data_IF_976575214847
#
_entry.id   IF_976575214847
#
_cell.length_a   1.000
_cell.length_b   1.000
_cell.length_c   1.000
_cell.angle_alpha   90.00
_cell.angle_beta   90.00
_cell.angle_gamma   90.00
#
_symmetry.space_group_name_H-M   'P 1'
#
loop_
_entity.id
_entity.type
_entity.pdbx_description
1 polymer ?
#
# COMPACT_ATOMS: atom_id res chain seq x y z
N UNK A 1 -19.83 -29.32 -47.49
CA UNK A 1 -19.28 -28.28 -47.97
C UNK A 1 -19.27 -27.43 -46.72
N UNK A 2 -18.42 -27.15 -46.01
CA UNK A 2 -18.21 -26.31 -44.27
C UNK A 2 -17.29 -26.41 -43.53
N UNK A 3 -16.35 -25.97 -43.53
CA UNK A 3 -15.31 -26.21 -42.61
C UNK A 3 -14.45 -25.00 -42.04
N UNK A 4 -14.77 -24.42 -40.78
CA UNK A 4 -14.19 -23.37 -39.80
C UNK A 4 -12.63 -23.97 -39.82
N UNK A 5 -11.48 -23.12 -39.95
CA UNK A 5 -10.08 -22.68 -39.40
C UNK A 5 -9.69 -22.20 -38.79
N UNK A 6 -9.45 -22.85 -37.39
CA UNK A 6 -9.02 -22.39 -35.93
C UNK A 6 -8.10 -21.74 -35.79
N UNK A 7 -8.05 -20.58 -35.48
CA UNK A 7 -7.19 -19.83 -35.15
C UNK A 7 -5.84 -20.45 -33.75
N UNK A 8 -4.78 -21.20 -34.02
CA UNK A 8 -4.72 -21.73 -32.90
C UNK A 8 -3.65 -20.63 -32.20
N UNK A 9 -3.31 -20.26 -30.93
CA UNK A 9 -2.43 -19.08 -30.16
C UNK A 9 -1.64 -20.11 -30.03
N UNK A 10 -0.22 -19.83 -30.40
CA UNK A 10 0.88 -19.72 -30.11
C UNK A 10 2.11 -18.96 -29.43
N UNK A 11 1.88 -19.26 -28.36
CA UNK A 11 3.04 -18.58 -27.31
C UNK A 11 4.24 -19.24 -27.44
N UNK A 12 5.15 -18.56 -28.18
CA UNK A 12 6.66 -18.67 -28.23
C UNK A 12 7.78 -18.29 -27.14
N UNK A 13 7.82 -19.79 -26.49
CA UNK A 13 8.28 -19.34 -25.16
C UNK A 13 9.86 -19.70 -26.20
N UNK A 14 10.84 -18.77 -25.73
CA UNK A 14 12.11 -19.27 -26.45
C UNK A 14 13.13 -19.83 -25.20
N UNK A 15 13.20 -20.89 -25.18
CA UNK A 15 14.54 -21.36 -23.73
C UNK A 15 16.01 -21.18 -24.98
N UNK A 16 16.41 -20.16 -23.98
CA UNK A 16 18.01 -21.06 -24.68
C UNK A 16 18.60 -21.86 -22.99
N UNK A 17 19.10 -22.83 -23.81
CA UNK A 17 19.57 -24.15 -23.02
C UNK A 17 21.49 -23.36 -22.14
N UNK A 18 21.26 -23.71 -21.14
CA UNK A 18 21.92 -23.14 -20.15
C UNK A 18 23.82 -23.53 -20.68
N UNK A 19 24.47 -23.22 -20.42
CA UNK A 19 26.30 -23.54 -20.05
C UNK A 19 26.91 -22.05 -19.22
N UNK A 20 27.24 -21.90 -18.33
CA UNK A 20 27.20 -21.67 -16.72
C UNK A 20 28.00 -20.30 -16.41
N UNK A 21 27.16 -19.43 -16.12
CA UNK A 21 27.97 -18.18 -15.64
C UNK A 21 26.72 -17.71 -14.27
N UNK A 22 27.24 -17.21 -13.16
CA UNK A 22 26.76 -16.57 -12.04
C UNK A 22 25.47 -15.63 -12.88
N UNK A 23 24.07 -16.97 -12.15
CA UNK A 23 22.94 -15.92 -12.81
C UNK A 23 22.50 -15.05 -12.26
N UNK A 24 22.89 -13.68 -13.38
CA UNK A 24 21.49 -12.72 -13.43
C UNK A 24 20.38 -13.79 -13.46
N UNK A 25 18.97 -13.67 -13.11
CA UNK A 25 17.90 -14.20 -13.89
C UNK A 25 17.73 -13.58 -14.83
N UNK A 26 17.68 -13.89 -16.11
CA UNK A 26 16.99 -13.42 -17.45
C UNK A 26 15.58 -12.97 -17.08
N UNK A 27 15.22 -11.68 -17.50
CA UNK A 27 14.46 -10.85 -17.68
C UNK A 27 13.64 -10.74 -18.99
N UNK A 28 12.52 -11.14 -18.83
CA UNK A 28 12.05 -11.36 -20.40
C UNK A 28 11.18 -9.83 -20.54
N UNK A 29 11.56 -8.89 -21.00
CA UNK A 29 10.92 -7.51 -21.64
C UNK A 29 9.91 -7.75 -22.71
N UNK A 30 8.73 -7.18 -22.79
CA UNK A 30 7.73 -7.09 -23.19
C UNK A 30 7.89 -6.45 -24.69
N UNK A 31 8.13 -6.67 -25.46
CA UNK A 31 8.26 -5.75 -27.03
C UNK A 31 7.51 -5.04 -27.51
N UNK A 32 6.86 -3.94 -27.39
CA UNK A 32 6.27 -3.11 -27.84
C UNK A 32 6.10 -3.11 -29.67
N UNK A 33 4.95 -2.64 -30.22
CA UNK A 33 4.73 -2.93 -32.15
C UNK A 33 5.99 -1.74 -32.75
N UNK A 34 6.36 -0.88 -31.78
CA UNK A 34 7.51 0.51 -32.27
C UNK A 34 8.62 0.11 -31.64
N UNK A 35 9.12 -0.66 -30.72
CA UNK A 35 10.17 -2.03 -30.03
C UNK A 35 10.61 -2.57 -31.07
N UNK A 36 9.52 -3.19 -31.77
CA UNK A 36 9.64 -4.40 -32.61
C UNK A 36 10.16 -3.71 -34.18
N UNK A 37 9.26 -2.72 -34.44
CA UNK A 37 9.58 -1.98 -35.51
C UNK A 37 10.80 -1.53 -35.47
N UNK A 38 11.52 -0.92 -34.57
CA UNK A 38 12.64 -0.37 -34.58
C UNK A 38 13.49 -1.36 -34.91
N UNK A 39 13.78 -2.91 -33.98
CA UNK A 39 14.59 -3.40 -34.14
C UNK A 39 14.77 -4.36 -35.21
N UNK A 40 13.48 -4.66 -35.95
CA UNK A 40 13.28 -5.13 -37.68
C UNK A 40 14.27 -4.21 -38.64
N UNK A 41 13.82 -2.47 -38.01
CA UNK A 41 14.53 -1.76 -38.83
C UNK A 41 16.11 -1.89 -38.77
N UNK A 42 16.91 -2.00 -37.78
CA UNK A 42 18.31 -2.18 -37.23
C UNK A 42 18.64 -3.63 -38.05
N UNK A 43 18.17 -4.53 -38.11
CA UNK A 43 17.89 -5.78 -38.91
C UNK A 43 18.16 -5.70 -40.03
N UNK A 44 16.62 -5.01 -40.55
CA UNK A 44 17.13 -5.34 -42.35
C UNK A 44 18.79 -3.88 -42.74
N UNK A 45 18.78 -3.29 -42.37
CA UNK A 45 19.92 -2.34 -42.61
C UNK A 45 21.00 -2.87 -42.24
N UNK A 46 21.45 -3.98 -41.42
CA UNK A 46 22.81 -5.07 -41.27
C UNK A 46 22.42 -5.76 -42.10
N UNK A 47 21.38 -6.38 -42.87
CA UNK A 47 21.24 -7.39 -43.53
C UNK A 47 21.91 -6.63 -45.29
N UNK A 48 21.14 -5.22 -44.92
CA UNK A 48 21.48 -5.22 -46.56
C UNK A 48 22.42 -4.73 -46.76
N UNK A 49 23.15 -3.87 -45.65
CA UNK A 49 24.85 -3.65 -45.80
C UNK A 49 25.99 -5.07 -46.21
N UNK A 50 25.57 -6.33 -45.45
CA UNK A 50 25.80 -7.46 -45.32
C UNK A 50 25.58 -8.78 -46.37
N UNK A 51 25.19 -8.40 -47.37
CA UNK A 51 24.89 -9.50 -48.26
C UNK A 51 23.87 -10.29 -47.63
N UNK A 52 23.09 -9.80 -47.39
CA UNK A 52 21.29 -10.74 -46.31
C UNK A 52 21.88 -11.30 -44.94
N UNK A 53 22.92 -11.53 -44.76
CA UNK A 53 23.15 -11.54 -43.16
C UNK A 53 23.55 -10.58 -41.89
N UNK A 54 23.10 -10.95 -40.78
CA UNK A 54 23.86 -10.56 -39.98
C UNK A 54 25.02 -10.32 -39.65
N UNK A 55 26.34 -9.88 -39.64
CA UNK A 55 27.61 -10.16 -38.90
C UNK A 55 27.97 -10.78 -38.01
N UNK A 56 28.53 -12.24 -37.62
CA UNK A 56 29.09 -12.34 -36.09
C UNK A 56 30.29 -11.63 -36.13
N UNK A 57 30.09 -11.17 -34.94
CA UNK A 57 31.50 -10.23 -34.21
C UNK A 57 31.54 -10.74 -32.86
N UNK A 58 32.83 -10.24 -32.56
CA UNK A 58 32.90 -10.11 -30.72
C UNK A 58 32.82 -8.81 -29.73
N UNK A 59 32.31 -9.44 -28.81
CA UNK A 59 32.20 -8.06 -28.20
C UNK A 59 33.62 -7.98 -26.90
N UNK A 60 33.88 -7.17 -26.34
CA UNK A 60 34.87 -6.76 -25.65
C UNK A 60 33.89 -6.51 -24.45
N UNK A 61 33.96 -7.37 -23.26
CA UNK A 61 33.28 -7.10 -21.53
C UNK A 61 34.44 -6.31 -21.14
N UNK A 62 34.04 -5.07 -20.70
CA UNK A 62 35.22 -4.13 -20.32
C UNK A 62 35.37 -4.46 -18.50
N UNK A 63 34.54 -5.03 -17.89
CA UNK A 63 34.19 -5.54 -16.72
C UNK A 63 34.64 -6.62 -16.43
N UNK A 64 34.94 -7.77 -17.43
CA UNK A 64 35.51 -9.23 -17.05
C UNK A 64 36.65 -8.89 -18.11
N UNK A 65 36.60 -8.05 -18.76
CA UNK A 65 38.47 -7.85 -19.56
C UNK A 65 38.51 -8.90 -20.34
N UNK A 66 37.39 -10.12 -21.15
CA UNK A 66 37.46 -10.79 -21.77
C UNK A 66 36.66 -10.39 -23.30
N UNK A 67 37.44 -11.15 -24.21
CA UNK A 67 36.57 -10.96 -25.06
C UNK A 67 35.98 -12.27 -25.62
N UNK A 68 34.16 -12.02 -25.88
CA UNK A 68 32.91 -12.75 -25.77
C UNK A 68 33.53 -13.62 -27.68
N UNK A 69 32.42 -14.80 -27.58
CA UNK A 69 32.35 -15.58 -28.65
C UNK A 69 31.55 -14.94 -29.60
N UNK A 70 31.62 -14.78 -31.25
CA UNK A 70 31.29 -13.97 -32.54
C UNK A 70 30.17 -14.62 -32.12
N UNK A 71 28.88 -13.21 -32.30
CA UNK A 71 27.70 -13.35 -31.84
C UNK A 71 26.89 -12.47 -32.65
N UNK A 72 25.82 -12.80 -33.75
CA UNK A 72 24.76 -11.70 -34.23
C UNK A 72 24.44 -10.42 -33.31
N UNK A 73 25.31 -10.10 -32.49
CA UNK A 73 25.23 -8.38 -31.96
C UNK A 73 24.30 -7.92 -33.18
N UNK A 74 23.19 -6.86 -32.42
CA UNK A 74 22.52 -5.65 -33.36
C UNK A 74 22.96 -4.65 -33.62
N UNK A 75 23.80 -4.37 -32.48
CA UNK A 75 24.10 -2.94 -32.33
C UNK A 75 25.62 -2.58 -32.48
N UNK A 76 25.86 -2.65 -34.45
CA UNK A 76 26.91 -3.15 -34.79
C UNK A 76 27.57 -1.44 -35.58
N UNK A 77 28.59 -1.18 -35.08
CA UNK A 77 29.27 0.02 -36.02
C UNK A 77 29.94 -0.43 -36.87
N UNK A 78 30.27 0.45 -37.86
CA UNK A 78 31.45 0.08 -39.09
C UNK A 78 32.31 1.12 -39.04
N UNK A 79 33.28 1.30 -38.52
CA UNK A 79 34.84 2.28 -38.63
C UNK A 79 35.33 1.84 -40.18
N UNK A 80 36.16 2.32 -40.21
CA UNK A 80 36.96 2.29 -41.35
C UNK A 80 37.66 1.01 -41.79
N UNK A 81 37.81 0.45 -40.51
CA UNK A 81 39.28 -0.93 -40.49
C UNK A 81 38.31 -2.03 -39.76
N UNK A 82 37.49 -2.52 -39.41
CA UNK A 82 36.74 -3.98 -38.83
C UNK A 82 34.95 -3.21 -38.38
N UNK A 83 34.49 -4.36 -38.49
CA UNK A 83 33.32 -4.37 -37.92
C UNK A 83 33.35 -4.37 -36.42
N UNK A 84 32.64 -3.26 -35.89
CA UNK A 84 32.60 -3.74 -34.25
C UNK A 84 31.53 -3.49 -33.49
N UNK A 85 31.10 -4.48 -31.98
CA UNK A 85 30.12 -3.61 -31.33
C UNK A 85 29.71 -2.74 -31.23
N UNK A 86 28.71 -1.22 -30.80
CA UNK A 86 28.89 -0.12 -30.10
C UNK A 86 28.97 -0.37 -28.99
N UNK A 87 30.42 0.59 -28.49
CA UNK A 87 30.58 0.66 -26.95
C UNK A 87 29.73 1.75 -26.51
N UNK A 88 29.55 1.63 -25.13
CA UNK A 88 28.86 2.54 -23.99
C UNK A 88 28.80 3.94 -24.54
N UNK A 89 30.65 4.74 -24.70
CA UNK A 89 31.14 5.89 -25.02
C UNK A 89 30.81 5.89 -26.35
N UNK A 90 30.48 4.95 -27.27
CA UNK A 90 30.31 5.53 -28.78
C UNK A 90 28.47 5.61 -28.74
N UNK A 91 27.68 5.08 -27.99
CA UNK A 91 26.33 5.56 -27.87
C UNK A 91 26.29 6.52 -27.05
N UNK A 92 27.17 7.06 -26.38
CA UNK A 92 26.57 8.36 -25.55
C UNK A 92 27.03 9.66 -26.82
N UNK A 93 28.26 9.54 -27.36
CA UNK A 93 29.06 10.55 -28.50
C UNK A 93 27.89 10.54 -28.99
N UNK A 94 26.88 9.40 -29.70
CA UNK A 94 25.83 9.27 -30.88
C UNK A 94 24.73 10.08 -30.60
N UNK A 95 24.47 9.72 -29.20
CA UNK A 95 23.37 10.65 -28.10
C UNK A 95 23.61 12.19 -28.39
N UNK A 96 24.63 12.60 -28.13
CA UNK A 96 25.24 14.05 -27.79
C UNK A 96 24.63 15.06 -28.34
N UNK A 97 25.47 14.21 -29.86
CA UNK A 97 25.61 14.70 -31.62
C UNK A 97 24.08 14.51 -31.68
N UNK A 98 23.16 13.87 -31.35
CA UNK A 98 21.95 13.98 -31.65
C UNK A 98 21.01 15.13 -31.36
N UNK A 99 21.31 15.40 -29.87
CA UNK A 99 20.61 16.34 -28.99
C UNK A 99 21.31 17.74 -29.61
N UNK A 100 22.59 17.58 -29.89
CA UNK A 100 23.08 19.16 -30.15
C UNK A 100 22.44 19.90 -31.47
N UNK A 101 22.07 18.56 -32.65
CA UNK A 101 21.40 18.75 -33.80
C UNK A 101 20.02 19.06 -33.86
N UNK A 102 19.25 18.59 -32.55
CA UNK A 102 18.08 19.20 -32.20
C UNK A 102 18.11 20.69 -32.27
N UNK A 103 19.16 21.29 -31.44
CA UNK A 103 19.00 22.68 -31.12
C UNK A 103 18.21 22.79 -29.64
N UNK A 104 17.64 21.62 -28.93
CA UNK A 104 16.45 21.62 -28.21
C UNK A 104 17.20 21.72 -26.77
N UNK A 105 16.18 23.12 -25.99
CA UNK A 105 16.84 23.83 -24.58
C UNK A 105 15.62 23.44 -23.76
N UNK A 106 16.54 23.20 -22.18
CA UNK A 106 15.80 23.27 -21.26
C UNK A 106 14.87 24.74 -20.65
N UNK A 107 14.21 24.81 -19.82
CA UNK A 107 13.84 25.85 -19.34
C UNK A 107 14.56 26.56 -18.68
N UNK A 108 16.23 27.04 -18.55
CA UNK A 108 16.94 27.16 -18.12
C UNK A 108 17.49 28.75 -19.49
N UNK A 109 17.19 27.70 -20.98
CA UNK A 109 18.32 27.54 -21.94
C UNK A 109 19.22 27.16 -22.16
N UNK A 110 19.43 26.17 -21.07
CA UNK A 110 20.52 25.61 -22.01
C UNK A 110 20.31 23.92 -23.11
N UNK A 111 21.30 24.07 -23.39
CA UNK A 111 21.36 22.61 -24.02
C UNK A 111 21.22 21.47 -23.26
N UNK A 112 20.16 20.62 -23.83
CA UNK A 112 20.15 19.32 -23.12
C UNK A 112 20.95 18.33 -23.18
N UNK A 113 21.40 17.82 -21.52
CA UNK A 113 22.34 17.23 -21.40
C UNK A 113 21.61 15.67 -20.61
N UNK A 114 21.42 14.33 -21.80
CA UNK A 114 20.89 13.60 -21.36
C UNK A 114 21.77 12.04 -21.70
N UNK A 115 21.57 11.28 -20.59
CA UNK A 115 23.00 9.88 -20.47
C UNK A 115 21.52 8.74 -20.75
N UNK A 116 22.91 7.88 -21.77
CA UNK A 116 21.41 6.62 -21.62
C UNK A 116 20.80 6.05 -20.55
N UNK A 117 21.15 6.22 -19.37
CA UNK A 117 20.68 6.15 -18.00
C UNK A 117 19.56 7.05 -18.02
N UNK A 118 19.34 8.03 -18.54
CA UNK A 118 18.01 9.12 -18.23
C UNK A 118 17.04 8.46 -18.69
N UNK A 119 17.27 7.98 -19.95
CA UNK A 119 16.27 7.34 -20.93
C UNK A 119 15.70 6.10 -19.98
N UNK A 120 16.54 5.27 -19.15
CA UNK A 120 16.00 4.07 -18.40
C UNK A 120 15.21 4.66 -17.43
N UNK A 121 15.08 5.95 -16.55
CA UNK A 121 14.62 6.39 -15.16
C UNK A 121 13.30 7.11 -16.42
N UNK A 122 13.18 7.69 -17.25
CA UNK A 122 11.94 8.38 -17.79
C UNK A 122 11.34 7.28 -18.00
N UNK A 123 11.71 5.91 -18.93
CA UNK A 123 10.80 4.65 -18.86
C UNK A 123 10.36 3.92 -17.94
N UNK A 124 11.34 3.81 -16.66
CA UNK A 124 10.56 4.08 -15.50
C UNK A 124 9.49 4.21 -14.67
N UNK A 125 9.88 6.16 -14.71
CA UNK A 125 9.11 6.66 -13.81
C UNK A 125 7.86 6.99 -14.94
N UNK A 126 8.01 6.76 -16.65
CA UNK A 126 6.53 6.71 -17.35
C UNK A 126 5.59 5.26 -16.80
N UNK A 127 6.39 4.46 -17.06
CA UNK A 127 5.76 2.87 -16.58
C UNK A 127 5.33 3.05 -15.16
N UNK A 128 5.65 3.48 -13.95
CA UNK A 128 5.10 3.56 -12.94
C UNK A 128 4.34 4.74 -12.47
N UNK A 129 4.06 5.90 -13.36
CA UNK A 129 3.24 6.52 -13.48
C UNK A 129 1.89 6.61 -14.02
N UNK A 130 1.91 5.17 -15.43
CA UNK A 130 1.21 4.57 -15.89
C UNK A 130 0.18 3.70 -15.44
N UNK A 131 0.58 3.38 -14.05
CA UNK A 131 -0.10 2.50 -12.86
C UNK A 131 0.74 1.10 -13.56
N UNK A 132 2.05 1.04 -13.68
CA UNK A 132 2.44 -0.67 -13.82
C UNK A 132 2.74 -1.07 -12.12
N UNK A 133 2.27 -1.69 -11.89
CA UNK A 133 2.74 -1.64 -10.35
C UNK A 133 4.69 -2.36 -10.26
N UNK A 134 4.84 -1.69 -8.73
CA UNK A 134 6.23 -1.50 -8.59
C UNK A 134 6.91 -2.49 -8.89
N UNK A 135 6.68 -3.86 -8.42
CA UNK A 135 7.36 -4.83 -7.85
C UNK A 135 7.36 -5.58 -10.25
N UNK A 136 6.12 -5.13 -10.43
CA UNK A 136 6.53 -5.75 -12.16
C UNK A 136 7.31 -4.84 -12.68
N UNK A 137 7.16 -3.56 -12.52
CA UNK A 137 8.40 -2.56 -13.18
C UNK A 137 10.21 -2.91 -12.78
N UNK A 138 9.98 -3.17 -11.43
CA UNK A 138 11.39 -3.64 -10.73
C UNK A 138 11.79 -5.08 -11.72
N UNK A 139 10.90 -6.07 -11.95
CA UNK A 139 11.32 -7.13 -12.67
C UNK A 139 11.45 -6.74 -14.09
N UNK A 140 10.95 -5.58 -14.82
CA UNK A 140 11.57 -5.81 -16.41
C UNK A 140 12.65 -4.83 -15.96
N UNK A 141 12.85 -4.13 -14.88
CA UNK A 141 13.95 -3.33 -15.68
C UNK A 141 15.47 -3.98 -14.89
N UNK A 142 14.94 -5.46 -14.20
CA UNK A 142 15.92 -6.29 -13.47
C UNK A 142 16.58 -6.00 -12.28
N UNK A 143 15.64 -5.35 -11.32
CA UNK A 143 16.19 -4.73 -10.19
C UNK A 143 16.31 -5.57 -9.62
N UNK A 144 17.09 -6.01 -8.28
CA UNK A 144 17.02 -7.23 -7.63
C UNK A 144 16.60 -6.92 -6.03
N UNK A 145 16.23 -5.51 -6.27
CA UNK A 145 15.51 -5.00 -4.52
C UNK A 145 14.84 -4.26 -5.04
N UNK A 146 13.34 -3.95 -4.20
CA UNK A 146 12.24 -2.95 -4.73
C UNK A 146 12.27 -2.12 -4.67
N UNK A 147 13.31 -1.62 -2.87
CA UNK A 147 13.85 0.04 -2.55
C UNK A 147 14.43 0.76 -4.28
N UNK A 148 15.06 -0.02 -5.24
CA UNK A 148 15.94 0.58 -6.27
C UNK A 148 15.05 1.12 -6.96
N UNK A 149 13.80 0.86 -7.36
CA UNK A 149 12.43 1.00 -8.29
C UNK A 149 11.56 2.06 -7.01
N UNK A 150 11.36 2.04 -5.87
CA UNK A 150 10.41 2.78 -5.00
C UNK A 150 11.12 4.03 -5.51
N UNK A 151 12.19 4.44 -5.95
CA UNK A 151 12.78 6.04 -5.67
C UNK A 151 11.82 6.18 -6.94
N UNK A 152 11.31 5.97 -8.24
CA UNK A 152 10.36 6.16 -8.98
C UNK A 152 8.81 6.85 -8.87
N UNK A 153 8.74 6.22 -7.45
CA UNK A 153 7.28 6.66 -6.81
C UNK A 153 6.91 7.78 -6.10
N UNK A 154 8.46 8.47 -5.72
CA UNK A 154 8.70 9.57 -4.78
C UNK A 154 7.88 10.90 -5.54
N UNK A 155 7.33 10.50 -6.79
CA UNK A 155 6.87 12.11 -8.02
C UNK A 155 5.24 11.62 -7.16
N UNK A 156 4.59 11.00 -6.81
CA UNK A 156 3.17 10.88 -6.34
C UNK A 156 3.13 11.13 -4.62
N UNK A 157 2.27 11.99 -4.20
CA UNK A 157 0.80 12.03 -2.80
C UNK A 157 0.02 12.16 -3.57
N UNK A 158 -0.14 12.96 -4.50
CA UNK A 158 -2.02 13.24 -5.20
C UNK A 158 -2.50 11.60 -6.16
N UNK A 159 -1.84 10.75 -6.46
CA UNK A 159 -1.87 9.51 -6.74
C UNK A 159 -2.34 8.17 -5.75
N UNK A 160 -1.26 8.80 -5.00
CA UNK A 160 -1.44 7.91 -3.34
C UNK A 160 -3.07 8.05 -2.81
N UNK A 161 -3.27 9.29 -2.35
CA UNK A 161 -4.57 9.70 -2.19
C UNK A 161 -5.93 9.39 -2.52
N UNK A 162 -5.75 9.32 -4.36
CA UNK A 162 -6.52 9.30 -5.51
C UNK A 162 -7.10 7.31 -5.61
N UNK A 163 -5.80 6.91 -5.54
CA UNK A 163 -5.75 5.26 -5.43
C UNK A 163 -6.65 4.98 -4.55
N UNK A 164 -5.66 5.41 -3.23
CA UNK A 164 -6.69 5.33 -1.47
C UNK A 164 -8.46 5.36 -1.42
N UNK A 165 -8.40 6.63 -1.90
CA UNK A 165 -10.08 6.71 -1.91
C UNK A 165 -11.02 5.99 -3.01
N UNK A 166 -10.23 5.32 -4.16
CA UNK A 166 -11.08 5.09 -5.11
C UNK A 166 -10.99 3.43 -4.14
N UNK A 167 -9.96 2.95 -3.90
CA UNK A 167 -10.37 1.29 -3.37
C UNK A 167 -11.66 2.09 -1.72
N UNK A 168 -11.14 2.93 -1.24
CA UNK A 168 -12.09 2.76 0.03
C UNK A 168 -13.86 3.15 -0.81
N UNK A 169 -14.03 3.79 -1.26
CA UNK A 169 -15.55 3.77 -1.90
C UNK A 169 -15.57 2.67 -2.51
N UNK A 170 -15.02 1.53 -3.56
CA UNK A 170 -15.41 0.66 -4.28
C UNK A 170 -16.06 -0.65 -3.08
N UNK A 171 -14.95 -0.53 -2.00
CA UNK A 171 -15.90 -1.23 -0.67
C UNK A 171 -17.05 -0.83 0.04
N UNK A 172 -17.33 0.54 0.34
CA UNK A 172 -18.27 1.23 0.85
C UNK A 172 -19.75 0.97 -0.42
N UNK A 173 -19.24 0.43 -1.60
CA UNK A 173 -20.65 0.18 -2.74
C UNK A 173 -20.48 -0.99 -2.62
N UNK A 174 -19.82 -1.84 -1.89
CA UNK A 174 -20.15 -3.19 -1.92
C UNK A 174 -21.40 -3.73 -0.52
N UNK A 175 -21.19 -2.86 0.39
CA UNK A 175 -21.90 -2.71 1.43
C UNK A 175 -23.65 -2.60 1.50
N UNK A 176 -23.72 -3.59 2.48
CA UNK A 176 -25.21 -3.50 1.50
C UNK A 176 -25.94 -2.01 2.13
N UNK A 177 -26.80 -1.51 1.36
CA UNK A 177 -27.04 0.03 1.92
C UNK A 177 -28.07 0.07 3.15
N UNK A 178 -28.98 -1.06 3.85
CA UNK A 178 -29.17 -1.24 5.23
C UNK A 178 -28.39 -0.76 6.30
N UNK A 179 -27.14 -1.17 5.73
CA UNK A 179 -26.07 -0.78 7.11
C UNK A 179 -26.14 0.86 7.49
N UNK A 180 -26.33 1.80 6.51
CA UNK A 180 -26.08 3.12 6.19
C UNK A 180 -27.68 3.55 6.45
N UNK A 181 -28.47 3.13 7.09
CA UNK A 181 -29.75 3.56 7.28
C UNK A 181 -29.76 4.45 8.60
N UNK A 182 -30.49 5.63 8.06
CA UNK A 182 -30.53 6.69 9.29
C UNK A 182 -31.22 6.21 10.21
N UNK A 183 -30.64 6.09 11.67
CA UNK A 183 -31.78 5.30 12.98
C UNK A 183 -33.18 6.25 12.92
N UNK A 184 -33.76 5.37 13.06
CA UNK A 184 -35.47 6.46 13.21
C UNK A 184 -35.28 7.23 14.64
N UNK A 185 -36.09 7.81 14.77
CA UNK A 185 -36.42 8.96 16.20
C UNK A 185 -36.79 8.29 17.33
N UNK A 186 -37.76 6.93 17.39
CA UNK A 186 -37.89 5.76 18.22
C UNK A 186 -36.69 4.82 18.57
N UNK A 187 -36.15 4.87 17.69
CA UNK A 187 -34.67 3.76 17.87
C UNK A 187 -33.70 4.55 18.43
N UNK A 188 -33.14 5.73 17.88
CA UNK A 188 -32.63 6.61 18.44
C UNK A 188 -33.23 6.78 20.25
N UNK A 189 -34.22 7.05 20.51
CA UNK A 189 -34.90 7.46 21.81
C UNK A 189 -34.73 6.29 22.87
N UNK A 190 -34.57 5.06 21.89
CA UNK A 190 -34.54 3.51 22.71
C UNK A 190 -33.38 3.69 22.96
N UNK A 191 -32.14 3.76 22.04
CA UNK A 191 -31.05 3.62 22.24
C UNK A 191 -30.58 4.34 23.44
N UNK A 192 -31.16 5.92 23.23
CA UNK A 192 -30.84 6.73 24.48
C UNK A 192 -31.52 6.48 25.54
N UNK A 193 -32.39 5.97 25.89
CA UNK A 193 -32.93 5.43 27.15
C UNK A 193 -32.55 4.30 27.71
N UNK A 194 -31.81 3.63 27.06
CA UNK A 194 -30.58 2.33 27.28
C UNK A 194 -29.55 2.85 28.20
N UNK A 195 -29.27 3.90 28.10
CA UNK A 195 -28.27 3.92 28.58
C UNK A 195 -28.40 5.13 30.22
N UNK A 196 -29.65 5.87 30.17
CA UNK A 196 -30.07 6.48 30.77
C UNK A 196 -30.94 5.39 32.07
N UNK A 197 -31.72 4.39 31.79
CA UNK A 197 -32.54 4.02 32.10
C UNK A 197 -31.72 2.35 33.31
N UNK A 198 -30.16 2.26 32.69
CA UNK A 198 -29.66 1.57 33.80
C UNK A 198 -28.86 1.70 34.80
N UNK A 199 -29.73 2.92 35.89
CA UNK A 199 -28.76 2.87 37.01
C UNK A 199 -28.77 1.70 38.05
N UNK A 200 -27.92 1.34 38.42
CA UNK A 200 -28.09 -0.26 39.54
C UNK A 200 -26.97 0.86 40.93
N UNK A 201 -27.59 -0.26 41.82
CA UNK A 201 -26.94 0.21 43.34
C UNK A 201 -25.93 0.77 43.17
N UNK A 202 -24.69 0.46 42.51
CA UNK A 202 -23.33 1.11 42.81
C UNK A 202 -23.13 1.40 42.00
N UNK A 203 -23.38 1.96 41.06
CA UNK A 203 -23.17 2.84 39.74
C UNK A 203 -24.36 2.12 38.45
N UNK A 204 -23.77 2.71 37.19
CA UNK A 204 -23.94 2.23 36.04
C UNK A 204 -23.62 1.26 35.27
N UNK A 205 -24.77 0.67 34.64
CA UNK A 205 -24.41 -0.68 33.88
C UNK A 205 -23.94 0.04 32.32
N UNK A 206 -22.58 -0.61 32.37
CA UNK A 206 -22.01 0.08 30.71
C UNK A 206 -21.85 -1.09 29.42
N UNK A 207 -23.14 -2.32 29.62
CA UNK A 207 -23.42 -2.93 28.43
C UNK A 207 -23.98 -2.70 27.40
N UNK A 208 -23.37 -3.16 26.25
CA UNK A 208 -23.68 -2.48 25.08
C UNK A 208 -25.30 -2.87 24.84
N UNK A 209 -26.23 -1.89 24.05
CA UNK A 209 -27.47 -1.99 23.58
C UNK A 209 -27.45 -3.51 23.11
N UNK A 210 -28.63 -4.21 22.96
CA UNK A 210 -29.34 -5.27 22.60
C UNK A 210 -28.67 -6.52 23.24
N UNK A 211 -27.63 -6.37 24.31
CA UNK A 211 -27.04 -7.91 25.09
C UNK A 211 -27.36 -8.38 26.40
N UNK A 212 -28.37 -9.51 26.07
CA UNK A 212 -29.38 -9.93 27.56
C UNK A 212 -28.04 -9.98 28.94
N UNK A 213 -28.49 -9.96 29.92
CA UNK A 213 -27.84 -10.21 30.79
C UNK A 213 -27.88 -11.73 31.71
N UNK A 214 -27.03 -12.25 31.65
CA UNK A 214 -26.81 -13.78 32.75
C UNK A 214 -27.21 -13.58 33.86
N UNK A 215 -26.61 -12.09 34.40
CA UNK A 215 -26.46 -11.91 36.38
C UNK A 215 -27.70 -10.86 36.47
N UNK A 216 -29.02 -11.51 36.84
CA UNK A 216 -30.07 -10.91 37.51
C UNK A 216 -29.31 -10.39 38.51
N UNK A 217 -29.33 -9.27 39.01
CA UNK A 217 -28.71 -8.57 40.85
C UNK A 217 -27.16 -9.26 41.10
N UNK A 218 -26.24 -9.69 40.35
CA UNK A 218 -25.40 -9.71 41.05
C UNK A 218 -24.15 -8.50 40.23
N UNK A 219 -24.73 -7.30 39.90
CA UNK A 219 -23.67 -6.48 39.67
C UNK A 219 -22.29 -5.97 40.00
N UNK A 220 -22.21 -6.50 41.34
CA UNK A 220 -21.07 -6.43 42.17
C UNK A 220 -19.62 -7.06 41.57
N UNK A 221 -20.13 -8.14 40.78
CA UNK A 221 -19.26 -9.14 40.03
C UNK A 221 -19.09 -8.78 38.49
N UNK A 222 -19.74 -8.13 38.35
CA UNK A 222 -20.05 -8.07 36.56
C UNK A 222 -18.87 -7.14 36.60
N UNK A 223 -18.27 -6.92 35.09
CA UNK A 223 -17.22 -6.11 34.89
C UNK A 223 -17.39 -4.65 34.14
N UNK A 224 -18.50 -4.92 33.45
CA UNK A 224 -19.23 -3.95 32.76
C UNK A 224 -20.13 -2.72 33.78
N UNK A 225 -19.81 -3.39 34.99
CA UNK A 225 -20.15 -1.60 36.15
C UNK A 225 -19.40 -0.95 36.30
N UNK A 226 -20.07 0.21 35.82
CA UNK A 226 -19.31 1.69 36.29
C UNK A 226 -19.35 2.18 37.02
N UNK A 227 -18.33 2.02 38.26
CA UNK A 227 -18.68 2.76 39.67
C UNK A 227 -19.06 4.24 39.23
N UNK A 228 -19.90 4.58 40.20
CA UNK A 228 -20.24 6.17 40.94
C UNK A 228 -19.50 6.07 41.97
N UNK A 229 -18.20 6.84 41.82
CA UNK A 229 -17.48 7.59 42.96
C UNK A 229 -17.99 7.99 43.73
N UNK A 230 -19.46 7.94 44.45
CA UNK A 230 -20.25 8.81 45.52
C UNK A 230 -20.36 7.47 45.59
N UNK A 231 -20.54 6.44 45.58
CA UNK A 231 -21.17 5.25 46.22
C UNK A 231 -19.35 4.36 46.49
N UNK A 232 -18.65 4.86 46.31
CA UNK A 232 -17.15 4.57 47.32
C UNK A 232 -16.97 3.92 48.55
N UNK A 233 -18.37 4.77 49.57
CA UNK A 233 -18.78 4.24 51.11
C UNK A 233 -19.31 2.74 50.91
N UNK A 234 -20.19 2.78 50.45
CA UNK A 234 -21.00 1.35 50.48
C UNK A 234 -20.42 0.29 49.80
N UNK A 235 -19.22 0.77 48.95
CA UNK A 235 -18.38 -0.06 48.56
C UNK A 235 -17.60 -0.59 49.48
N UNK A 236 -16.84 -0.17 50.36
CA UNK A 236 -15.74 -0.58 51.49
C UNK A 236 -16.65 -1.14 52.63
N UNK A 237 -18.37 -0.79 52.61
CA UNK A 237 -19.00 -1.56 53.69
C UNK A 237 -19.18 -2.92 52.89
N UNK A 238 -19.56 -3.14 51.41
CA UNK A 238 -19.61 -4.44 51.08
C UNK A 238 -18.28 -5.65 51.74
N UNK A 239 -16.88 -4.77 51.03
CA UNK A 239 -15.58 -5.32 51.43
C UNK A 239 -15.51 -5.71 52.33
N UNK A 240 -16.05 -5.12 53.36
CA UNK A 240 -15.83 -5.35 54.90
C UNK A 240 -16.83 -6.72 55.42
N UNK A 241 -17.99 -6.50 55.10
CA UNK A 241 -18.91 -7.75 54.94
C UNK A 241 -18.70 -9.13 54.66
N UNK A 242 -18.43 -8.82 53.21
CA UNK A 242 -17.30 -9.48 52.83
C UNK A 242 -16.65 -11.01 53.29
N UNK A 243 -15.60 -9.58 53.83
CA UNK A 243 -14.20 -9.83 54.60
C UNK A 243 -14.67 -11.05 55.87
N UNK A 244 -15.47 -10.49 56.62
CA UNK A 244 -16.62 -10.52 58.05
C UNK A 244 -16.93 -12.50 57.21
N UNK A 245 -17.98 -12.35 56.46
CA UNK A 245 -18.56 -13.72 56.24
C UNK A 245 -17.22 -14.63 55.68
N UNK A 246 -16.25 -14.03 54.81
CA UNK A 246 -15.72 -15.18 54.66
C UNK A 246 -14.35 -15.76 55.93
N UNK A 247 -14.23 -15.06 56.94
CA UNK A 247 -13.76 -15.80 57.98
C UNK A 247 -14.32 -17.45 58.41
N UNK A 248 -16.27 -16.25 58.30
CA UNK A 248 -17.00 -17.11 59.48
C UNK A 248 -17.33 -18.42 58.49
N UNK A 249 -17.41 -18.40 57.68
CA UNK A 249 -17.05 -19.22 56.58
C UNK A 249 -16.33 -20.47 56.79
N UNK A 250 -14.61 -19.95 56.73
CA UNK A 250 -13.88 -20.70 56.91
C UNK A 250 -13.90 -21.54 57.99
N UNK A 251 -14.30 -20.53 59.01
CA UNK A 251 -14.12 -21.22 60.48
C UNK A 251 -15.34 -22.05 60.46
N UNK A 252 -16.59 -22.28 60.25
CA UNK A 252 -17.14 -23.36 59.98
C UNK A 252 -17.12 -24.60 58.90
N UNK A 253 -16.01 -24.47 57.97
CA UNK A 253 -15.77 -25.07 57.18
C UNK A 253 -16.36 -25.43 55.69
N UNK A 254 -17.57 -23.89 55.01
CA UNK A 254 -17.94 -24.04 54.81
C UNK A 254 -17.40 -24.13 53.06
N UNK A 255 -16.98 -24.93 52.29
CA UNK A 255 -16.10 -24.39 51.72
C UNK A 255 -16.29 -23.97 50.40
N UNK A 256 -17.85 -24.02 49.80
CA UNK A 256 -18.44 -23.03 48.83
C UNK A 256 -18.64 -22.02 48.68
N UNK A 257 -19.24 -21.88 50.34
CA UNK A 257 -19.62 -20.34 50.59
C UNK A 257 -18.28 -19.41 50.59
N UNK A 258 -16.83 -20.04 51.07
CA UNK A 258 -15.84 -19.38 50.86
C UNK A 258 -15.14 -19.45 49.70
N UNK A 259 -15.81 -20.02 48.29
CA UNK A 259 -15.40 -19.96 47.15
C UNK A 259 -15.84 -18.46 46.59
N UNK A 260 -17.39 -18.68 46.89
CA UNK A 260 -18.55 -17.40 46.46
C UNK A 260 -18.25 -16.05 46.81
N UNK A 261 -17.93 -16.03 48.12
CA UNK A 261 -17.72 -15.01 48.89
C UNK A 261 -16.38 -14.36 48.86
N UNK A 262 -15.26 -15.27 47.91
CA UNK A 262 -14.04 -14.92 47.30
C UNK A 262 -13.99 -14.31 46.20
N UNK A 263 -14.37 -15.03 45.37
CA UNK A 263 -15.06 -13.95 43.97
C UNK A 263 -15.78 -12.79 44.03
N UNK A 264 -16.66 -12.30 45.24
CA UNK A 264 -17.43 -11.01 45.28
C UNK A 264 -15.98 -10.48 45.93
N UNK A 265 -15.04 -10.30 46.78
CA UNK A 265 -14.53 -9.72 47.86
C UNK A 265 -13.13 -9.23 46.44
N UNK A 266 -13.23 -10.48 45.73
CA UNK A 266 -11.75 -10.12 44.62
C UNK A 266 -12.39 -9.05 43.31
N UNK A 267 -14.00 -9.12 43.06
CA UNK A 267 -14.39 -8.13 42.47
C UNK A 267 -14.46 -6.64 42.78
N UNK A 268 -14.85 -6.78 44.16
CA UNK A 268 -15.07 -5.76 45.29
C UNK A 268 -14.05 -4.84 45.15
N UNK A 269 -12.81 -5.33 45.11
CA UNK A 269 -11.15 -4.77 45.31
C UNK A 269 -10.91 -4.15 44.13
N UNK A 270 -11.03 -5.16 43.15
CA UNK A 270 -10.62 -4.27 41.74
C UNK A 270 -11.65 -3.34 41.32
N UNK A 271 -12.49 -3.29 41.78
CA UNK A 271 -13.51 -2.07 41.23
C UNK A 271 -13.64 -0.52 41.90
N UNK A 272 -12.65 -1.07 43.87
CA UNK A 272 -12.57 0.12 44.71
C UNK A 272 -10.88 0.69 43.66
N UNK A 273 -10.35 -0.30 43.67
CA UNK A 273 -8.53 0.10 43.01
C UNK A 273 -8.91 0.73 41.62
N UNK A 274 -10.04 0.80 40.60
CA UNK A 274 -10.52 1.19 39.90
C UNK A 274 -10.83 2.92 40.17
N UNK A 275 -11.74 2.87 41.08
CA UNK A 275 -11.82 4.03 41.51
C UNK A 275 -10.90 5.43 41.78
N UNK A 276 -10.26 4.60 42.81
CA UNK A 276 -8.81 5.41 42.96
C UNK A 276 -7.89 5.75 41.95
N UNK A 277 -7.89 4.83 40.90
CA UNK A 277 -7.33 5.12 39.25
C UNK A 277 -7.59 6.33 38.60
N UNK A 278 -8.99 6.37 38.40
CA UNK A 278 -10.11 7.76 38.45
C UNK A 278 -9.82 9.18 38.31
N UNK A 279 -9.38 10.24 37.99
CA UNK A 279 -9.11 11.28 38.26
C UNK A 279 -9.96 12.06 39.13
N UNK A 280 -9.59 12.87 39.92
CA UNK A 280 -10.55 13.55 41.22
C UNK A 280 -11.94 14.27 40.77
N UNK A 281 -11.54 14.30 39.24
CA UNK A 281 -12.53 15.10 38.42
C UNK A 281 -13.86 14.82 37.41
N UNK A 282 -13.59 13.58 37.75
CA UNK A 282 -14.49 12.85 37.18
C UNK A 282 -14.83 13.20 35.32
N UNK A 283 -13.81 13.94 34.95
CA UNK A 283 -13.63 13.29 33.43
C UNK A 283 -12.99 12.37 33.02
N UNK A 284 -13.42 11.83 31.94
CA UNK A 284 -12.77 11.16 30.99
C UNK A 284 -11.58 10.98 30.78
N UNK A 285 -10.42 10.83 31.06
CA UNK A 285 -9.46 11.74 30.38
C UNK A 285 -9.57 10.91 28.34
N UNK A 286 -10.30 12.61 27.70
CA UNK A 286 -10.23 12.70 26.85
C UNK A 286 -9.03 13.03 26.02
N UNK A 287 -8.18 11.66 25.89
CA UNK A 287 -6.98 11.38 24.94
C UNK A 287 -7.35 12.46 23.52
N UNK A 288 -7.03 13.57 23.52
CA UNK A 288 -7.51 14.97 22.87
C UNK A 288 -6.19 14.02 21.54
N UNK A 289 -6.82 13.74 20.66
CA UNK A 289 -6.39 12.94 19.30
C UNK A 289 -6.14 13.91 18.18
N UNK A 290 -6.62 15.82 18.80
CA UNK A 290 -6.96 16.72 17.93
C UNK A 290 -8.07 16.39 16.68
N UNK A 291 -8.29 16.72 16.25
CA UNK A 291 -9.76 17.01 14.59
C UNK A 291 -8.04 17.30 13.98
N UNK A 292 -8.22 16.53 12.85
CA UNK A 292 -7.06 16.71 11.93
C UNK A 292 -7.96 17.74 10.90
N UNK A 293 -6.99 19.55 11.07
CA UNK A 293 -7.31 20.42 10.60
C UNK A 293 -7.19 20.11 8.61
N UNK A 294 -8.43 19.95 7.92
CA UNK A 294 -8.13 19.76 6.80
C UNK A 294 -8.26 21.56 6.36
N UNK A 295 -7.22 21.59 6.11
CA UNK A 295 -7.04 23.18 5.00
C UNK A 295 -7.43 22.51 3.70
N UNK A 296 -8.57 23.36 3.36
CA UNK A 296 -9.12 23.69 1.98
C UNK A 296 -8.26 24.40 0.99
N UNK A 297 -6.90 23.66 0.66
CA UNK A 297 -6.11 23.65 -0.04
C UNK A 297 -7.15 23.07 -1.48
N UNK A 298 -7.80 24.31 -1.56
CA UNK A 298 -8.49 23.89 -3.20
C UNK A 298 -7.10 24.49 -3.84
N UNK A 299 -7.14 23.79 -5.30
CA UNK A 299 -5.91 24.46 -5.83
C UNK A 299 -6.67 25.29 -6.87
N UNK A 300 -6.16 26.75 -7.12
CA UNK A 300 -7.37 27.31 -7.66
C UNK A 300 -7.08 27.17 -8.99
N UNK A 301 -7.92 26.27 -9.98
CA UNK A 301 -8.06 26.35 -11.57
C UNK A 301 -8.35 27.24 -12.32
N UNK A 302 -6.65 28.63 -12.61
CA UNK A 302 -6.98 28.97 -13.59
C UNK A 302 -7.42 29.18 -14.79
N UNK A 303 -8.23 30.12 -14.95
CA UNK A 303 -9.00 29.71 -16.43
C UNK A 303 -8.27 29.96 -17.39
N UNK A 304 -8.45 28.96 -18.18
CA UNK A 304 -7.28 28.36 -19.27
C UNK A 304 -7.69 29.56 -20.70
N UNK A 305 -6.59 30.33 -21.35
CA UNK A 305 -6.74 31.22 -21.88
C UNK A 305 -6.79 30.98 -23.42
N UNK A 306 -7.40 30.89 -24.11
CA UNK A 306 -7.59 30.78 -25.77
C UNK A 306 -8.30 29.62 -26.54
N UNK A 307 -9.12 29.77 -26.91
CA UNK A 307 -9.98 29.35 -27.90
C UNK A 307 -9.40 29.57 -29.24
N UNK A 308 -9.00 28.19 -29.94
CA UNK A 308 -8.69 29.38 -31.43
C UNK A 308 -9.93 28.96 -31.98
N UNK A 309 -10.62 29.64 -32.53
CA UNK A 309 -11.93 29.62 -33.27
C UNK A 309 -11.84 28.93 -34.65
N UNK A 310 -12.42 27.97 -35.00
CA UNK A 310 -13.13 27.77 -36.02
C UNK A 310 -14.09 28.44 -37.03
N UNK A 311 -13.99 29.26 -37.93
CA UNK A 311 -15.04 29.48 -39.16
C UNK A 311 -14.35 28.59 -40.52
N UNK A 312 -15.95 28.40 -41.01
CA UNK A 312 -15.51 27.51 -42.06
C UNK A 312 -14.83 27.61 -43.59
#
# INVERSE_FOLDING_TARGET
>A
MRRAERWSRSEGSWSTSSLGTTGRAASAALVSPELASVLATIIKRLREANGGKVPLISRYDSHERVTGPQLPHLFQRRPSWQPQVMSEAGVKRALDRTLEATGLRDHAGEPLRYTPHDFRRMFATEAVTGGLPVHIAARILGHKTLTTTQAYLAVFQDDLVRTYRGFLDRRRAERPQEEYREPTPAEWHDFQQHFELRKVSLGTCGRPYGTPCKHEHACIRCPVLQMDPRQRPRLLEIIQNLRERIREARAHGWLGEVEGLQVSFDAAMAKLNSLKRAPADGRAHLVDLGMPVFTDHAPQLQPGSGEPGFRP
#
